data_IF_294388241420
#
_entry.id   IF_294388241420
#
_cell.length_a   1.000
_cell.length_b   1.000
_cell.length_c   1.000
_cell.angle_alpha   90.00
_cell.angle_beta   90.00
_cell.angle_gamma   90.00
#
_symmetry.space_group_name_H-M   'P 1'
#
loop_
_entity.id
_entity.type
_entity.pdbx_description
1 polymer ?
#
# COMPACT_ATOMS: atom_id res chain seq x y z
N UNK A 1 -13.89 4.26 63.78
CA UNK A 1 -13.05 2.90 63.31
C UNK A 1 -13.60 2.55 61.83
N UNK A 2 -13.74 3.49 60.45
CA UNK A 2 -14.15 3.43 59.51
C UNK A 2 -13.55 4.53 58.51
N UNK A 3 -12.96 5.21 58.81
CA UNK A 3 -12.63 6.47 57.41
C UNK A 3 -11.36 6.15 56.95
N UNK A 4 -10.37 5.30 57.51
CA UNK A 4 -9.22 4.60 57.66
C UNK A 4 -8.74 3.39 56.05
N UNK A 5 -9.84 2.62 56.54
CA UNK A 5 -10.21 1.60 55.90
C UNK A 5 -10.95 1.88 54.32
N UNK A 6 -12.33 2.81 54.59
CA UNK A 6 -12.61 3.58 53.09
C UNK A 6 -11.22 4.20 51.97
N UNK A 7 -10.32 4.98 53.15
CA UNK A 7 -9.58 5.87 52.70
C UNK A 7 -8.71 4.56 51.94
N UNK A 8 -8.11 3.79 51.92
CA UNK A 8 -7.29 2.97 51.44
C UNK A 8 -8.05 2.09 50.14
N UNK A 9 -9.46 1.89 50.47
CA UNK A 9 -10.24 1.02 49.45
C UNK A 9 -10.49 2.07 48.64
N UNK A 10 -10.82 3.50 48.63
CA UNK A 10 -10.88 4.26 47.62
C UNK A 10 -9.28 4.65 46.95
N UNK A 11 -8.15 4.50 47.27
CA UNK A 11 -7.03 4.64 46.76
C UNK A 11 -6.11 4.02 45.56
N UNK A 12 -6.92 1.98 46.31
CA UNK A 12 -6.56 0.47 45.43
C UNK A 12 -7.57 1.18 44.33
N UNK A 13 -8.66 1.56 44.39
CA UNK A 13 -9.73 1.70 43.07
C UNK A 13 -9.23 2.45 42.33
N UNK A 14 -8.51 3.96 42.47
CA UNK A 14 -7.74 4.72 41.94
C UNK A 14 -6.66 4.10 41.22
N UNK A 15 -5.74 3.93 42.28
CA UNK A 15 -4.43 2.87 41.40
C UNK A 15 -4.84 1.41 40.43
N UNK A 16 -5.94 0.92 40.50
CA UNK A 16 -6.49 0.13 39.80
C UNK A 16 -7.01 0.37 38.00
N UNK A 17 -7.83 1.70 38.56
CA UNK A 17 -8.36 2.57 37.49
C UNK A 17 -7.30 3.01 36.86
N UNK A 18 -6.58 3.11 37.61
CA UNK A 18 -5.03 4.24 36.19
C UNK A 18 -4.11 3.39 35.43
N UNK A 19 -3.70 1.88 36.18
CA UNK A 19 -3.42 0.29 35.55
C UNK A 19 -3.74 -0.10 34.25
N UNK A 20 -5.67 0.47 34.67
CA UNK A 20 -6.74 0.13 33.75
C UNK A 20 -6.59 0.78 32.34
N UNK A 21 -6.68 2.32 33.08
CA UNK A 21 -6.23 3.52 32.06
C UNK A 21 -5.48 3.49 31.17
N UNK A 22 -3.84 2.72 31.50
CA UNK A 22 -2.72 3.08 31.32
C UNK A 22 -2.09 1.58 30.55
N UNK A 23 -3.04 0.74 30.39
CA UNK A 23 -2.67 -0.53 29.31
C UNK A 23 -3.69 -0.47 28.62
N UNK A 24 -5.26 -0.08 29.01
CA UNK A 24 -6.23 0.47 27.43
C UNK A 24 -5.45 1.49 26.38
N UNK A 25 -4.25 2.41 27.05
CA UNK A 25 -3.75 3.58 26.22
C UNK A 25 -2.81 2.95 25.53
N UNK A 26 -2.02 2.18 26.14
CA UNK A 26 -0.69 1.08 25.31
C UNK A 26 -1.65 0.10 24.19
N UNK A 27 -2.65 -0.40 24.79
CA UNK A 27 -3.12 -1.67 23.79
C UNK A 27 -4.19 -0.54 22.85
N UNK A 28 -4.61 0.28 22.95
CA UNK A 28 -5.33 1.78 21.98
C UNK A 28 -3.67 2.04 20.94
N UNK A 29 -2.69 2.64 21.52
CA UNK A 29 -1.73 3.26 20.92
C UNK A 29 -0.79 1.53 20.14
N UNK A 30 -1.14 1.16 20.76
CA UNK A 30 -0.51 -0.52 19.63
C UNK A 30 -1.57 -0.63 18.35
N UNK A 31 -2.73 -0.64 18.11
CA UNK A 31 -3.99 -0.73 17.65
C UNK A 31 -3.44 0.49 16.81
N UNK A 32 -3.30 2.27 16.85
CA UNK A 32 -2.81 2.83 16.18
C UNK A 32 -1.81 3.10 15.27
N UNK A 33 -0.58 2.55 15.94
CA UNK A 33 0.51 2.27 15.25
C UNK A 33 0.76 0.80 14.17
N UNK A 34 -0.19 -0.04 14.24
CA UNK A 34 -0.40 -0.93 13.16
C UNK A 34 -1.25 -0.59 12.38
N UNK A 35 -1.92 0.36 12.44
CA UNK A 35 -2.59 0.68 11.34
C UNK A 35 -1.78 1.84 10.34
N UNK A 36 -1.31 2.29 11.06
CA UNK A 36 -0.20 3.28 10.13
C UNK A 36 1.55 2.30 9.78
N UNK A 37 1.04 1.54 8.66
CA UNK A 37 2.52 1.31 7.57
C UNK A 37 3.29 2.83 7.60
N UNK A 38 4.43 2.81 8.50
CA UNK A 38 5.46 3.84 8.02
C UNK A 38 5.59 4.06 6.32
N UNK A 39 4.83 5.02 5.45
CA UNK A 39 4.59 4.84 4.18
C UNK A 39 6.21 5.44 4.07
N UNK A 40 7.18 4.96 3.13
CA UNK A 40 8.76 5.61 3.19
C UNK A 40 8.19 6.73 2.15
N UNK A 41 7.21 6.91 1.34
CA UNK A 41 7.05 7.66 0.06
C UNK A 41 6.37 9.02 0.29
N UNK A 42 6.97 10.14 0.12
CA UNK A 42 5.93 11.37 0.14
C UNK A 42 5.06 11.63 -0.72
N UNK A 43 4.92 11.25 -2.03
CA UNK A 43 3.84 11.10 -3.28
C UNK A 43 2.91 10.40 -2.49
N UNK A 44 3.28 8.97 -1.86
CA UNK A 44 1.83 8.39 -1.89
C UNK A 44 1.28 8.78 -0.41
N UNK A 45 2.52 9.19 0.49
CA UNK A 45 2.03 9.71 1.97
C UNK A 45 1.30 11.35 1.45
N UNK A 46 0.93 11.73 0.49
CA UNK A 46 0.27 12.94 0.14
C UNK A 46 -0.96 12.82 -0.26
N UNK A 47 -0.84 11.79 -1.22
CA UNK A 47 -2.04 10.81 -1.87
C UNK A 47 -2.98 10.57 -0.65
N UNK A 48 -2.44 9.88 0.24
CA UNK A 48 -3.51 9.03 1.04
C UNK A 48 -3.80 10.20 2.26
N UNK A 49 -3.66 10.84 2.76
CA UNK A 49 -3.27 12.13 3.48
C UNK A 49 -4.41 13.22 3.32
N UNK A 50 -4.36 13.25 1.54
CA UNK A 50 -5.06 14.02 1.13
C UNK A 50 -6.66 13.13 0.56
N UNK A 51 -6.59 12.06 1.03
CA UNK A 51 -8.23 11.53 0.61
C UNK A 51 -8.25 10.69 1.61
N UNK A 52 -7.55 10.40 2.73
CA UNK A 52 -7.83 9.55 3.88
C UNK A 52 -8.17 8.00 4.04
N UNK A 53 -7.74 7.26 3.22
CA UNK A 53 -7.83 6.40 2.56
C UNK A 53 -7.32 5.06 3.67
N UNK A 54 -8.59 3.95 4.00
CA UNK A 54 -8.15 2.51 4.73
C UNK A 54 -6.66 2.06 3.92
N UNK A 55 -6.59 1.59 4.51
CA UNK A 55 -5.23 0.30 3.93
C UNK A 55 -6.04 -0.73 4.09
N UNK A 56 -5.51 -1.69 2.30
CA UNK A 56 -5.47 -3.43 2.51
C UNK A 56 -4.29 -3.63 2.13
N UNK A 57 -4.26 -4.63 2.80
CA UNK A 57 -3.43 -6.17 2.20
C UNK A 57 -2.62 -6.28 1.07
N UNK A 58 -1.24 -5.88 0.87
CA UNK A 58 -1.02 -6.24 -0.55
C UNK A 58 0.28 -7.21 -0.45
N UNK A 59 0.12 -8.28 -1.49
CA UNK A 59 1.31 -9.42 -1.79
C UNK A 59 1.60 -9.39 -3.10
N UNK A 60 3.32 -9.93 -3.04
CA UNK A 60 3.50 -10.29 -4.67
C UNK A 60 4.35 -11.28 -4.45
N UNK A 61 4.87 -12.17 -5.30
CA UNK A 61 5.70 -13.16 -5.67
C UNK A 61 6.88 -12.68 -5.90
N UNK A 62 6.99 -11.61 -6.34
CA UNK A 62 8.11 -10.65 -6.88
C UNK A 62 9.35 -10.43 -5.98
N UNK A 63 8.76 -9.92 -5.15
CA UNK A 63 9.49 -9.60 -3.71
C UNK A 63 10.20 -10.48 -2.90
N UNK A 64 11.09 -10.88 -2.41
CA UNK A 64 12.07 -11.60 -1.32
C UNK A 64 12.82 -10.56 -0.71
N UNK A 65 13.29 -10.84 0.54
CA UNK A 65 13.58 -10.16 1.54
C UNK A 65 14.01 -8.39 1.77
N UNK A 66 12.87 -8.22 0.58
CA UNK A 66 12.76 -6.71 0.13
C UNK A 66 13.30 -6.19 -0.94
N UNK A 67 14.11 -7.73 -1.91
CA UNK A 67 14.91 -7.32 -3.31
C UNK A 67 13.72 -8.02 -4.20
N UNK A 68 13.44 -7.48 -5.27
CA UNK A 68 13.02 -8.26 -6.75
C UNK A 68 13.64 -9.88 -7.38
N UNK A 69 13.51 -10.18 -6.83
CA UNK A 69 13.70 -11.45 -7.75
C UNK A 69 14.21 -11.56 -9.12
N UNK A 70 15.70 -12.19 -9.86
CA UNK A 70 16.04 -11.81 -10.88
C UNK A 70 15.00 -11.80 -12.42
N UNK A 71 13.70 -12.74 -12.06
CA UNK A 71 13.00 -13.47 -12.76
C UNK A 71 12.33 -12.16 -13.32
N UNK A 72 11.51 -11.42 -12.26
CA UNK A 72 10.94 -10.55 -12.86
C UNK A 72 11.47 -8.92 -13.26
N UNK A 73 12.51 -9.12 -13.64
CA UNK A 73 13.89 -8.19 -14.28
C UNK A 73 14.37 -8.46 -15.40
N UNK A 74 14.50 -7.48 -16.35
CA UNK A 74 15.24 -7.83 -17.77
C UNK A 74 16.82 -8.35 -17.75
N UNK A 75 17.26 -8.38 -16.51
CA UNK A 75 18.01 -9.46 -16.10
C UNK A 75 17.86 -10.80 -16.15
N UNK A 76 16.32 -11.69 -15.81
CA UNK A 76 15.90 -12.64 -16.01
C UNK A 76 14.82 -13.21 -17.17
N UNK A 77 14.10 -13.39 -17.18
CA UNK A 77 12.98 -14.17 -18.16
C UNK A 77 11.83 -13.11 -18.04
N UNK A 78 11.89 -12.23 -17.58
CA UNK A 78 10.80 -10.83 -17.73
C UNK A 78 9.37 -11.70 -17.56
N UNK A 79 9.00 -12.29 -16.19
CA UNK A 79 7.95 -13.24 -15.80
C UNK A 79 7.01 -11.85 -14.93
N UNK A 80 5.94 -12.32 -15.39
CA UNK A 80 4.78 -11.07 -14.63
C UNK A 80 4.83 -11.53 -12.94
N UNK A 81 4.22 -10.48 -12.39
CA UNK A 81 4.61 -10.33 -11.03
C UNK A 81 3.07 -11.16 -10.55
N UNK A 82 2.76 -12.13 -9.45
CA UNK A 82 1.54 -12.19 -9.67
C UNK A 82 1.48 -11.87 -7.80
N UNK A 83 0.18 -10.56 -8.04
CA UNK A 83 -0.10 -9.38 -7.15
C UNK A 83 -1.36 -9.80 -6.73
N UNK A 84 -1.61 -9.99 -5.43
CA UNK A 84 -2.44 -10.11 -4.35
C UNK A 84 -2.97 -9.59 -3.63
N UNK A 85 -4.45 -8.96 -3.26
CA UNK A 85 -4.65 -8.07 -1.87
C UNK A 85 -6.17 -8.77 -1.06
N UNK A 86 -6.00 -8.07 0.07
CA UNK A 86 -7.28 -8.04 0.78
C UNK A 86 -8.56 -7.78 0.44
N UNK A 87 -9.48 -8.00 -0.40
CA UNK A 87 -11.07 -7.63 -0.58
C UNK A 87 -11.30 -6.45 0.23
N UNK A 88 -12.17 -5.93 -0.71
CA UNK A 88 -12.42 -4.35 0.12
C UNK A 88 -13.97 -4.35 -0.36
N UNK A 89 -14.93 -4.69 0.19
CA UNK A 89 -16.94 -4.87 0.15
C UNK A 89 -17.29 -4.17 -0.50
N UNK A 90 -16.89 -2.62 -0.63
CA UNK A 90 -17.29 -1.74 -1.23
C UNK A 90 -17.01 -1.73 -3.12
N UNK A 91 -15.82 -1.97 -3.09
CA UNK A 91 -15.13 -2.03 -4.30
C UNK A 91 -15.51 -2.65 -5.22
N UNK A 92 -16.13 -2.69 -6.49
CA UNK A 92 -16.58 -3.60 -7.73
C UNK A 92 -15.16 -3.52 -8.45
N UNK A 93 -13.86 -2.48 -7.95
CA UNK A 93 -12.99 -3.12 -9.11
C UNK A 93 -11.58 -2.13 -8.24
N UNK A 94 -10.53 -2.92 -9.30
CA UNK A 94 -9.43 -1.81 -8.16
C UNK A 94 -8.26 -1.38 -9.53
N UNK A 95 -7.53 -0.86 -9.43
CA UNK A 95 -6.25 -0.31 -9.96
C UNK A 95 -5.19 -1.17 -10.01
N UNK A 96 -4.62 -1.63 -10.08
CA UNK A 96 -3.34 -2.39 -10.05
C UNK A 96 -2.11 -1.70 -10.83
N UNK A 97 -1.16 -1.07 -10.29
CA UNK A 97 -0.16 -0.34 -10.59
C UNK A 97 1.31 -0.65 -9.97
N UNK A 98 2.12 -0.86 -10.86
CA UNK A 98 3.47 -1.26 -10.56
C UNK A 98 4.43 0.44 -10.99
N UNK A 99 4.77 1.00 -10.52
CA UNK A 99 6.17 1.59 -11.17
C UNK A 99 6.89 1.87 -10.35
N UNK A 100 8.12 3.11 -10.84
CA UNK A 100 9.59 3.37 -10.07
C UNK A 100 9.47 4.67 -10.07
N UNK A 101 9.81 5.24 -8.92
CA UNK A 101 9.64 6.82 -8.78
C UNK A 101 10.95 7.39 -8.36
N UNK A 102 12.17 6.09 -8.81
CA UNK A 102 13.51 6.79 -9.12
C UNK A 102 14.40 7.30 -9.75
N UNK A 103 13.54 7.00 -11.56
CA UNK A 103 14.02 7.64 -12.74
C UNK A 103 14.50 8.68 -12.66
N UNK A 104 15.79 9.33 -13.46
CA UNK A 104 15.92 10.55 -13.76
C UNK A 104 15.13 11.61 -14.55
N UNK A 105 14.10 10.73 -15.23
CA UNK A 105 12.86 11.58 -15.79
C UNK A 105 11.62 11.45 -15.34
N UNK A 106 11.31 11.03 -13.59
CA UNK A 106 10.08 10.82 -13.38
C UNK A 106 9.66 9.97 -12.67
N UNK A 107 8.80 9.52 -13.03
CA UNK A 107 8.30 7.93 -13.03
C UNK A 107 8.00 7.10 -14.03
N UNK A 108 8.46 5.71 -13.62
CA UNK A 108 8.11 4.87 -14.64
C UNK A 108 7.09 3.80 -14.20
N UNK A 109 6.31 3.64 -14.91
CA UNK A 109 4.93 2.78 -14.78
C UNK A 109 5.46 1.91 -15.43
N UNK A 110 5.56 0.42 -15.02
CA UNK A 110 5.70 -0.72 -15.83
C UNK A 110 4.81 -1.83 -15.92
N UNK A 111 3.53 -1.43 -14.91
CA UNK A 111 2.29 -1.85 -14.89
C UNK A 111 1.01 -1.13 -14.26
N UNK A 112 -0.01 -1.09 -15.36
CA UNK A 112 -1.27 -0.13 -15.09
C UNK A 112 -2.50 -1.02 -15.76
N UNK A 113 -3.52 -1.84 -15.09
CA UNK A 113 -4.18 -2.58 -14.97
C UNK A 113 -5.58 -2.11 -14.33
N UNK A 114 -6.33 -2.07 -14.96
CA UNK A 114 -8.23 -2.36 -13.96
C UNK A 114 -8.62 -3.30 -13.98
N UNK A 115 -9.10 -4.02 -12.85
CA UNK A 115 -9.36 -5.59 -12.91
C UNK A 115 -10.70 -5.41 -11.80
N UNK A 116 -11.32 -6.40 -12.40
CA UNK A 116 -12.95 -6.67 -11.31
C UNK A 116 -12.31 -7.12 -9.74
N UNK A 117 -14.02 -6.85 -9.01
CA UNK A 117 -13.68 -7.79 -7.69
C UNK A 117 -13.51 -9.05 -7.27
N UNK A 118 -13.54 -9.72 -8.74
CA UNK A 118 -12.81 -11.19 -8.69
C UNK A 118 -10.94 -11.25 -9.21
N UNK A 119 -10.65 -9.80 -9.76
CA UNK A 119 -8.95 -10.13 -9.98
C UNK A 119 -8.84 -10.07 -12.00
N UNK A 120 -10.32 -10.30 -12.53
CA UNK A 120 -10.47 -10.50 -13.95
C UNK A 120 -9.82 -9.11 -14.60
N UNK A 121 -9.23 -9.24 -15.46
CA UNK A 121 -8.55 -7.58 -15.66
C UNK A 121 -9.70 -7.13 -16.63
N UNK A 122 -10.19 -6.14 -16.28
CA UNK A 122 -11.12 -5.29 -16.95
C UNK A 122 -10.88 -4.25 -18.30
N UNK A 123 -9.31 -3.91 -17.96
CA UNK A 123 -8.42 -2.84 -18.94
C UNK A 123 -7.28 -2.86 -18.81
N UNK A 124 -6.04 -3.12 -19.86
CA UNK A 124 -4.96 -2.83 -19.55
C UNK A 124 -4.25 -1.45 -20.43
N UNK A 125 -3.72 -0.79 -19.57
CA UNK A 125 -3.48 0.53 -20.21
C UNK A 125 -2.01 0.25 -20.48
N UNK A 126 -1.53 1.24 -21.14
CA UNK A 126 0.17 1.84 -22.09
C UNK A 126 0.70 1.84 -20.49
N UNK A 127 2.18 1.37 -20.22
CA UNK A 127 3.36 1.62 -19.68
C UNK A 127 4.08 2.58 -20.20
N UNK A 128 4.92 2.72 -19.45
CA UNK A 128 6.02 4.41 -19.46
C UNK A 128 6.93 4.19 -20.61
N UNK A 129 7.01 2.58 -21.51
CA UNK A 129 7.53 1.73 -22.70
C UNK A 129 6.67 1.99 -23.73
N UNK A 130 5.46 2.43 -23.69
CA UNK A 130 4.69 2.72 -24.74
C UNK A 130 3.92 1.00 -25.02
N UNK A 131 4.29 0.30 -24.09
CA UNK A 131 3.54 -1.30 -24.52
C UNK A 131 2.33 -1.80 -23.62
N UNK A 132 1.51 -2.63 -23.64
CA UNK A 132 0.51 -2.70 -22.48
C UNK A 132 0.75 -3.98 -21.88
N UNK A 133 0.28 -4.21 -20.56
CA UNK A 133 0.90 -5.21 -19.66
C UNK A 133 2.55 -5.10 -18.47
N UNK A 134 2.80 -6.15 -18.34
CA UNK A 134 4.44 -5.67 -17.82
C UNK A 134 5.23 -5.37 -18.24
N UNK A 135 6.26 -4.74 -18.03
CA UNK A 135 7.75 -3.94 -18.36
C UNK A 135 8.45 -4.29 -17.53
N UNK A 136 9.35 -5.34 -17.79
CA UNK A 136 10.33 -6.07 -17.34
C UNK A 136 11.24 -4.67 -15.92
N UNK A 137 11.85 -4.97 -14.33
CA UNK A 137 12.31 -4.43 -13.58
C UNK A 137 13.74 -4.03 -14.57
N UNK A 138 14.12 -2.62 -14.70
CA UNK A 138 15.55 -2.51 -15.68
C UNK A 138 16.48 -1.31 -15.54
N UNK A 139 16.67 -1.03 -14.26
CA UNK A 139 17.54 0.06 -13.44
C UNK A 139 18.40 0.27 -14.32
N UNK A 140 19.25 0.98 -14.48
CA UNK A 140 20.93 1.69 -15.17
C UNK A 140 21.63 1.03 -14.20
N UNK A 141 22.48 0.68 -14.39
CA UNK A 141 23.64 -0.24 -13.76
C UNK A 141 24.31 0.61 -12.56
N UNK A 142 24.88 0.75 -11.81
CA UNK A 142 24.82 1.08 -10.61
C UNK A 142 24.47 1.83 -9.71
N UNK A 143 23.11 1.97 -9.79
CA UNK A 143 21.87 2.22 -9.59
C UNK A 143 20.86 1.37 -8.76
N UNK A 144 20.96 1.86 -7.82
CA UNK A 144 19.42 1.21 -6.50
C UNK A 144 17.87 1.46 -6.60
N UNK A 145 16.82 1.09 -7.11
CA UNK A 145 15.86 1.86 -7.48
C UNK A 145 14.51 0.85 -6.63
N UNK A 146 13.79 1.75 -6.22
CA UNK A 146 12.63 1.32 -5.49
C UNK A 146 11.52 1.24 -6.81
N UNK A 147 10.83 -0.09 -6.30
CA UNK A 147 9.12 -0.30 -6.99
C UNK A 147 8.11 -0.69 -6.49
N UNK A 148 7.16 -0.34 -6.49
CA UNK A 148 5.85 0.22 -5.80
C UNK A 148 4.83 -0.63 -6.54
N UNK A 149 4.33 -2.05 -5.83
CA UNK A 149 3.31 -2.54 -6.60
C UNK A 149 2.16 -1.94 -5.33
N UNK A 150 1.29 -0.55 -6.37
CA UNK A 150 0.27 -0.07 -5.75
C UNK A 150 -0.87 -1.15 -6.23
N UNK A 151 -1.78 -1.41 -5.14
CA UNK A 151 -2.95 -1.70 -5.39
C UNK A 151 -4.58 -0.36 -4.96
N UNK A 152 -5.17 -0.16 -5.52
CA UNK A 152 -6.57 1.22 -5.26
C UNK A 152 -7.69 0.13 -5.14
N UNK A 153 -8.62 0.34 -4.90
CA UNK A 153 -9.83 0.17 -4.70
C UNK A 153 -10.75 1.65 -4.57
N UNK A 154 -11.26 0.52 -6.12
CA UNK A 154 -12.39 2.01 -6.51
C UNK A 154 -13.68 1.76 -6.02
N UNK A 155 -14.34 2.85 -6.53
CA UNK A 155 -15.73 3.01 -6.50
C UNK A 155 -16.99 2.64 -7.75
N UNK A 156 -16.15 2.58 -8.83
CA UNK A 156 -16.46 2.54 -9.91
C UNK A 156 -15.67 1.74 -10.98
N UNK A 157 -15.52 1.43 -12.24
CA UNK A 157 -14.46 0.35 -13.18
C UNK A 157 -14.87 1.32 -14.54
N UNK A 158 -15.72 2.61 -14.62
CA UNK A 158 -16.25 2.97 -15.88
C UNK A 158 -15.02 4.32 -15.77
N UNK A 159 -13.90 4.48 -16.36
CA UNK A 159 -13.38 5.76 -16.84
C UNK A 159 -14.00 6.59 -17.20
N UNK A 160 -14.55 7.47 -16.38
CA UNK A 160 -15.98 8.87 -16.80
C UNK A 160 -14.44 9.56 -17.76
N UNK A 161 -13.08 9.74 -17.80
CA UNK A 161 -12.65 10.68 -17.96
C UNK A 161 -11.60 10.30 -18.45
N UNK A 162 -10.73 10.81 -19.56
CA UNK A 162 -9.37 10.67 -19.81
C UNK A 162 -7.99 11.19 -19.19
N UNK A 163 -8.63 11.42 -17.59
CA UNK A 163 -7.88 12.27 -16.82
C UNK A 163 -7.86 11.07 -15.58
N UNK A 164 -6.60 10.38 -16.05
CA UNK A 164 -6.42 9.18 -14.94
C UNK A 164 -6.30 9.35 -13.68
N UNK A 165 -5.20 10.48 -13.29
CA UNK A 165 -4.90 10.90 -12.27
C UNK A 165 -6.20 11.73 -11.31
N UNK A 166 -6.77 12.32 -12.15
CA UNK A 166 -8.72 12.88 -11.54
C UNK A 166 -9.33 11.46 -10.79
N UNK A 167 -9.39 10.85 -12.05
CA UNK A 167 -10.48 9.59 -11.73
C UNK A 167 -9.98 8.56 -10.63
N UNK A 168 -8.50 8.15 -10.89
CA UNK A 168 -7.91 7.82 -8.88
C UNK A 168 -8.33 8.47 -8.03
N UNK A 169 -8.05 9.93 -7.90
CA UNK A 169 -8.40 10.64 -7.03
C UNK A 169 -9.73 10.60 -6.23
N UNK A 170 -10.53 10.47 -7.27
CA UNK A 170 -12.59 10.71 -6.86
C UNK A 170 -12.82 10.06 -6.66
N UNK A 171 -12.44 8.88 -6.87
CA UNK A 171 -12.99 7.34 -6.96
C UNK A 171 -12.27 5.83 -6.00
N UNK A 172 -11.11 6.44 -5.21
CA UNK A 172 -10.63 5.79 -4.21
C UNK A 172 -11.45 6.02 -3.48
N UNK A 173 -11.26 4.22 -2.58
CA UNK A 173 -12.13 3.88 -1.57
C UNK A 173 -10.78 3.36 -0.48
N UNK A 174 -9.88 2.45 -0.73
CA UNK A 174 -8.90 2.09 -0.07
C UNK A 174 -7.53 2.02 -0.93
N UNK A 175 -6.67 1.21 0.08
CA UNK A 175 -5.48 0.98 -1.17
C UNK A 175 -4.99 0.43 -0.39
N UNK A 176 -3.46 -0.06 -0.86
CA UNK A 176 -2.02 -1.11 -0.28
C UNK A 176 -1.38 -1.09 -1.24
N UNK A 177 -0.07 -1.41 -0.92
CA UNK A 177 1.24 -1.65 -1.38
C UNK A 177 2.17 -2.15 -0.88
N UNK A 178 3.35 -2.91 -1.68
CA UNK A 178 4.83 -2.96 -1.05
C UNK A 178 6.36 -2.66 -2.17
N UNK A 179 7.07 -2.47 -1.50
CA UNK A 179 8.18 -2.15 -2.16
C UNK A 179 9.07 -3.60 -2.25
N UNK A 180 9.67 -3.42 -3.28
CA UNK A 180 10.55 -4.24 -3.83
C UNK A 180 11.85 -3.30 -4.22
N UNK A 181 13.21 -3.79 -4.05
CA UNK A 181 14.21 -2.98 -4.27
C UNK A 181 14.88 -3.59 -5.34
N UNK A 182 15.61 -3.03 -6.66
CA UNK A 182 16.81 -3.78 -7.56
C UNK A 182 17.33 -2.59 -8.26
N UNK A 183 18.64 -3.25 -8.18
CA UNK A 183 19.98 -2.88 -8.84
C UNK A 183 20.75 -3.71 -9.42
N UNK A 184 21.95 -3.71 -10.40
CA UNK A 184 22.53 -4.32 -10.58
C UNK A 184 23.91 -3.42 -10.18
N UNK A 185 24.92 -4.24 -9.53
CA UNK A 185 26.57 -3.42 -9.72
C UNK A 185 27.25 -3.16 -10.99
#
# INVERSE_FOLDING_TARGET
MNLRVERKSIALIVVVAGIALFAFYQLYSLSIKTKYIEISDENIRAFIKKTRLPLIEVKTDAISNGFIKKEFTCYGNASVPKISWSRYDDAPCYAVIVFDPDTRGGTFFHLFELVDAHGNVVKVYYNSALKKGWFPVCPPKGEVHRYYFLVIALDTCELETNNLTEFLTNHSLALGYVIGKFGVK
#
